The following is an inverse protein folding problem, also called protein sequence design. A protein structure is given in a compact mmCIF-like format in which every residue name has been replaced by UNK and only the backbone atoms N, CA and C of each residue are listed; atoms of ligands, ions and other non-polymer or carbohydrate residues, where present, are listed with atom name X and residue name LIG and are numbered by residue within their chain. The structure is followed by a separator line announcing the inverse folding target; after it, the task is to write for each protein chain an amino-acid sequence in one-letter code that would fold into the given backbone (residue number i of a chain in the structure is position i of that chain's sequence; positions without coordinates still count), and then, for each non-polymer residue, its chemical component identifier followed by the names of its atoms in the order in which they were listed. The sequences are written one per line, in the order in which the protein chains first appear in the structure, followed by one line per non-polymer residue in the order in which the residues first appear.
data_IF_620105790891
#
_entry.id   IF_620105790891
#
_cell.length_a   1.000
_cell.length_b   1.000
_cell.length_c   1.000
_cell.angle_alpha   90.00
_cell.angle_beta   90.00
_cell.angle_gamma   90.00
#
_symmetry.space_group_name_H-M   'P 1'
#
loop_
_entity.id
_entity.type
_entity.pdbx_description
1 polymer ?
#
# COMPACT_ATOMS: atom_id res chain seq x y z
N UNK A 1 1.15 -8.23 -38.89
CA UNK A 1 2.48 -8.08 -37.78
C UNK A 1 2.13 -8.36 -36.60
N UNK A 2 3.01 -9.55 -36.93
CA UNK A 2 3.30 -10.43 -35.17
C UNK A 2 4.33 -10.12 -34.01
N UNK A 3 3.59 -9.52 -32.86
CA UNK A 3 4.90 -9.77 -31.97
C UNK A 3 4.65 -10.04 -30.74
N UNK A 4 5.71 -11.34 -30.65
CA UNK A 4 6.21 -11.84 -29.21
C UNK A 4 5.37 -12.59 -28.82
N UNK A 5 5.15 -13.75 -29.04
CA UNK A 5 5.05 -14.70 -28.14
C UNK A 5 5.95 -14.92 -26.84
N UNK A 6 6.20 -14.71 -25.83
CA UNK A 6 7.55 -15.14 -24.52
C UNK A 6 7.01 -16.57 -24.60
N UNK A 7 8.20 -17.22 -25.18
CA UNK A 7 8.48 -18.32 -24.91
C UNK A 7 9.24 -18.68 -23.58
N UNK A 8 8.45 -19.89 -22.59
CA UNK A 8 9.01 -20.52 -21.87
C UNK A 8 9.61 -21.75 -22.20
N UNK A 9 11.02 -22.45 -22.15
CA UNK A 9 11.35 -23.94 -22.07
C UNK A 9 11.23 -24.05 -20.74
N UNK A 10 10.49 -25.00 -20.27
CA UNK A 10 10.50 -25.37 -18.99
C UNK A 10 10.94 -27.35 -19.20
N UNK A 11 12.39 -27.21 -19.62
CA UNK A 11 12.76 -28.62 -19.37
C UNK A 11 12.33 -28.92 -17.96
N UNK A 12 11.98 -30.25 -17.62
CA UNK A 12 11.97 -31.02 -16.89
C UNK A 12 12.28 -30.70 -15.09
N UNK A 13 10.55 -30.22 -14.59
CA UNK A 13 10.21 -29.76 -13.05
C UNK A 13 9.07 -30.66 -13.25
N UNK A 14 8.83 -31.95 -12.20
CA UNK A 14 7.44 -32.83 -12.28
C UNK A 14 6.71 -31.76 -11.77
N UNK A 15 5.54 -32.39 -12.17
CA UNK A 15 4.12 -31.50 -11.80
C UNK A 15 3.64 -31.70 -10.42
N UNK A 16 4.36 -31.79 -9.27
CA UNK A 16 3.51 -32.63 -8.30
C UNK A 16 3.86 -31.81 -6.61
N UNK A 17 4.85 -30.42 -6.78
CA UNK A 17 4.53 -30.11 -6.22
C UNK A 17 5.09 -28.34 -5.96
N UNK A 18 4.20 -28.05 -7.37
CA UNK A 18 4.34 -26.05 -7.32
C UNK A 18 2.93 -26.03 -6.34
N UNK A 19 2.44 -26.21 -5.36
CA UNK A 19 1.86 -25.12 -4.79
C UNK A 19 2.31 -24.00 -4.68
N UNK A 20 1.90 -22.75 -5.56
CA UNK A 20 1.24 -21.54 -5.06
C UNK A 20 0.82 -21.69 -3.91
N UNK A 21 2.22 -20.73 -3.02
CA UNK A 21 1.84 -20.71 -1.39
C UNK A 21 1.26 -19.38 -1.55
N UNK A 22 -0.47 -19.06 -1.96
CA UNK A 22 -0.63 -17.98 -2.09
C UNK A 22 -0.67 -17.49 -0.20
N UNK A 23 -0.13 -16.75 0.20
CA UNK A 23 0.51 -16.15 1.30
C UNK A 23 -0.95 -15.77 1.65
N UNK A 24 -1.87 -15.93 2.44
CA UNK A 24 -3.49 -15.59 2.83
C UNK A 24 -2.74 -14.82 3.76
N UNK A 25 -3.40 -13.38 2.81
CA UNK A 25 -2.71 -12.24 3.20
C UNK A 25 -3.93 -11.88 4.31
N UNK A 26 -3.57 -12.05 5.64
CA UNK A 26 -4.74 -11.66 6.54
C UNK A 26 -5.67 -10.09 6.36
N UNK A 27 -6.19 -10.37 6.62
CA UNK A 27 -7.40 -9.15 6.65
C UNK A 27 -7.35 -8.38 7.34
N UNK A 28 -6.75 -7.71 7.70
CA UNK A 28 -6.54 -7.20 9.12
C UNK A 28 -7.27 -5.96 8.88
N UNK A 29 -8.56 -6.09 9.63
CA UNK A 29 -9.31 -4.85 10.08
C UNK A 29 -8.91 -3.74 9.86
N UNK A 30 -9.35 -3.00 8.81
CA UNK A 30 -9.24 -1.58 8.71
C UNK A 30 -9.11 -0.62 10.11
N UNK A 31 -8.20 -0.47 10.53
CA UNK A 31 -7.84 0.68 12.10
C UNK A 31 -8.35 1.53 11.17
N UNK A 32 -9.38 2.47 11.76
CA UNK A 32 -9.33 4.06 10.89
C UNK A 32 -8.71 4.62 12.04
N UNK A 33 -7.65 5.20 11.04
CA UNK A 33 -6.81 6.93 11.93
C UNK A 33 -7.78 7.55 12.20
N UNK A 34 -7.13 7.87 13.55
CA UNK A 34 -8.04 8.79 14.31
C UNK A 34 -7.46 9.99 13.78
N UNK A 35 -8.22 11.18 13.97
CA UNK A 35 -8.16 12.57 13.33
C UNK A 35 -6.46 13.00 13.73
N UNK A 36 -5.96 12.86 15.23
CA UNK A 36 -4.77 13.39 15.61
C UNK A 36 -3.27 12.53 14.17
N UNK A 37 -3.83 11.39 14.21
CA UNK A 37 -3.20 10.59 12.90
C UNK A 37 -2.95 11.11 11.15
N UNK A 38 -4.47 11.32 11.80
CA UNK A 38 -4.34 12.25 10.15
C UNK A 38 -3.41 13.55 9.94
N UNK A 39 -4.02 14.65 10.91
CA UNK A 39 -3.28 15.80 11.21
C UNK A 39 -1.96 15.61 11.10
N UNK A 40 -0.95 14.53 11.41
CA UNK A 40 0.32 14.30 11.49
C UNK A 40 0.81 13.77 10.41
N UNK A 41 0.00 12.90 9.89
CA UNK A 41 0.42 12.23 8.31
C UNK A 41 0.40 13.91 7.35
N UNK A 42 -0.12 14.54 7.35
CA UNK A 42 -0.75 15.87 6.68
C UNK A 42 0.78 16.99 7.00
N UNK A 43 1.23 16.92 8.40
CA UNK A 43 1.96 18.07 8.88
C UNK A 43 3.58 16.89 8.09
N UNK A 44 3.71 16.10 8.55
CA UNK A 44 4.97 15.19 8.48
C UNK A 44 5.07 15.01 6.84
N UNK A 45 4.04 14.87 5.72
CA UNK A 45 3.76 15.25 4.28
C UNK A 45 4.67 16.24 3.51
N UNK A 46 3.83 17.43 4.24
CA UNK A 46 4.46 18.95 4.20
C UNK A 46 5.74 18.91 4.48
N UNK A 47 6.58 18.66 5.50
CA UNK A 47 8.10 18.42 5.60
C UNK A 47 8.97 17.35 4.92
N UNK A 48 7.84 16.90 4.11
CA UNK A 48 8.55 15.97 2.78
C UNK A 48 9.03 14.76 3.62
N UNK A 49 8.33 14.17 4.67
CA UNK A 49 8.87 12.99 5.06
C UNK A 49 8.41 11.59 4.49
N UNK A 50 9.02 10.76 4.31
CA UNK A 50 8.90 9.02 4.00
C UNK A 50 7.41 8.78 4.05
N UNK A 51 7.03 8.04 3.58
CA UNK A 51 5.52 7.62 4.48
C UNK A 51 6.14 6.00 5.39
N UNK A 52 7.19 5.44 5.22
CA UNK A 52 7.72 4.69 6.15
C UNK A 52 8.43 5.87 7.41
N UNK A 53 8.65 6.89 7.50
CA UNK A 53 9.18 7.50 8.83
C UNK A 53 7.45 7.71 9.71
N UNK A 54 6.60 8.24 8.54
CA UNK A 54 5.11 8.74 9.49
C UNK A 54 4.93 7.80 10.11
N UNK A 55 5.06 6.11 9.33
CA UNK A 55 4.11 5.12 9.33
C UNK A 55 5.42 4.97 11.18
N UNK A 56 6.02 4.95 11.13
CA UNK A 56 6.93 4.66 12.51
C UNK A 56 6.77 5.64 13.45
N UNK A 57 6.62 6.90 12.89
CA UNK A 57 5.82 7.95 14.08
C UNK A 57 4.94 7.62 14.76
N UNK A 58 3.62 6.92 13.80
CA UNK A 58 2.25 7.62 14.47
C UNK A 58 2.28 5.89 14.85
N UNK A 59 2.64 4.88 14.99
CA UNK A 59 3.02 3.66 15.52
C UNK A 59 2.12 2.54 14.64
N UNK A 60 1.65 2.83 13.00
CA UNK A 60 1.54 1.93 12.43
C UNK A 60 1.55 1.46 10.75
N UNK A 61 1.63 0.51 10.36
CA UNK A 61 2.04 -0.05 9.13
C UNK A 61 2.24 1.11 8.29
N UNK A 62 3.12 0.98 7.21
CA UNK A 62 3.64 1.95 5.97
C UNK A 62 2.43 1.54 4.69
N UNK A 63 1.61 0.81 4.92
CA UNK A 63 0.64 -0.04 4.11
C UNK A 63 -0.58 0.96 4.29
N UNK A 64 -0.84 1.18 6.01
CA UNK A 64 -1.99 1.75 6.21
C UNK A 64 -1.49 3.46 5.76
N UNK A 65 -0.85 3.68 5.99
CA UNK A 65 -0.43 5.30 5.88
C UNK A 65 -0.50 5.41 3.99
N UNK A 66 -0.27 4.37 3.23
CA UNK A 66 -0.54 4.27 1.81
C UNK A 66 -1.91 4.30 1.29
N UNK A 67 -2.59 3.16 2.29
CA UNK A 67 -4.00 3.34 1.86
C UNK A 67 -4.88 4.63 2.33
N UNK A 68 -4.81 5.13 3.26
CA UNK A 68 -5.18 6.32 3.86
C UNK A 68 -4.64 7.48 2.65
N UNK A 69 -3.69 7.38 2.24
CA UNK A 69 -2.96 8.41 1.37
C UNK A 69 -3.80 8.28 0.00
N UNK A 70 -3.99 7.21 -0.24
CA UNK A 70 -4.64 6.99 -1.51
C UNK A 70 -6.11 6.90 -1.45
N UNK A 71 -6.81 6.47 -0.73
CA UNK A 71 -8.18 7.34 -0.49
C UNK A 71 -8.60 8.37 -0.39
N UNK A 72 -7.44 9.24 0.40
CA UNK A 72 -8.01 10.36 0.64
C UNK A 72 -7.16 11.43 0.16
N UNK A 73 -6.09 11.12 -0.67
CA UNK A 73 -5.49 11.82 -2.17
C UNK A 73 -6.73 12.37 -3.08
N UNK A 74 -6.54 13.67 -3.50
CA UNK A 74 -7.29 14.57 -4.67
C UNK A 74 -6.56 14.09 -6.04
N UNK A 75 -7.32 14.23 -7.00
CA UNK A 75 -7.00 14.28 -8.02
C UNK A 75 -5.24 14.63 -8.80
N UNK A 76 -4.75 15.36 -7.61
CA UNK A 76 -3.44 16.43 -7.89
C UNK A 76 -2.46 15.77 -7.06
N UNK A 77 -2.73 14.60 -6.11
CA UNK A 77 -2.11 13.55 -5.21
C UNK A 77 -1.75 14.36 -4.11
N UNK A 78 -2.65 15.63 -3.34
CA UNK A 78 -2.76 16.30 -1.99
C UNK A 78 -3.69 15.53 -1.51
N UNK A 79 -2.92 15.66 -0.40
CA UNK A 79 -3.86 14.91 0.81
C UNK A 79 -4.47 16.10 1.83
N UNK A 80 -5.58 15.77 2.26
CA UNK A 80 -6.39 17.07 2.99
C UNK A 80 -6.87 15.91 4.39
N UNK A 81 -6.90 16.09 5.96
CA UNK A 81 -7.56 15.50 6.95
C UNK A 81 -8.77 16.00 6.77
N UNK A 82 -8.74 16.96 6.52
CA UNK A 82 -10.72 17.92 6.34
C UNK A 82 -11.04 17.05 5.49
N UNK A 83 -10.85 16.52 3.90
CA UNK A 83 -11.48 15.72 3.30
C UNK A 83 -11.51 14.64 3.62
N UNK A 84 -10.53 13.64 4.12
CA UNK A 84 -10.31 12.43 4.46
C UNK A 84 -11.85 12.15 5.24
N UNK A 85 -12.59 10.94 4.49
CA UNK A 85 -13.51 9.88 4.62
C UNK A 85 -13.36 9.11 6.19
N UNK A 86 -15.00 9.67 7.05
CA UNK A 86 -14.45 9.10 8.37
C UNK A 86 -14.33 7.48 8.27
#
# INVERSE_FOLDING_TARGET
MMGKSYSRRTAGVTEKNATFAFSQKKHTQMQHLNESQRYTIYRMRKDKKTQSEIARYIGVSQATVSKELNRNADTRGRYSPKMAQI
#
